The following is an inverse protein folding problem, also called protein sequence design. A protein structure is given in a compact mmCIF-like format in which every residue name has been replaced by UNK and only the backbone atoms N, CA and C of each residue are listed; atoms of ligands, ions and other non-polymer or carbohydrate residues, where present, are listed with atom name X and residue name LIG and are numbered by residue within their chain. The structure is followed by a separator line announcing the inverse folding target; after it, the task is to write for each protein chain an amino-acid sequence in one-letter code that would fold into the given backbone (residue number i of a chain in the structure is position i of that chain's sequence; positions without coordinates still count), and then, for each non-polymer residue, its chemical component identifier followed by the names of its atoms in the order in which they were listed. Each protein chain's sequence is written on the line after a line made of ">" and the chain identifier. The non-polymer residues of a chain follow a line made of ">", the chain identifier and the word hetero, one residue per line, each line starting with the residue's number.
data_IF_148878995560
#
_entry.id   IF_148878995560
#
_cell.length_a   1.000
_cell.length_b   1.000
_cell.length_c   1.000
_cell.angle_alpha   90.00
_cell.angle_beta   90.00
_cell.angle_gamma   90.00
#
_symmetry.space_group_name_H-M   'P 1'
#
loop_
_entity.id
_entity.type
_entity.pdbx_description
1 polymer ?
#
# COMPACT_ATOMS: atom_id res chain seq x y z
N UNK A 1 -41.19 50.07 15.95
CA UNK A 1 -41.27 50.28 17.89
C UNK A 1 -40.92 49.24 18.58
N UNK A 2 -39.79 48.64 18.06
CA UNK A 2 -38.98 47.39 19.18
C UNK A 2 -37.62 47.56 18.78
N UNK A 3 -36.63 48.98 18.90
CA UNK A 3 -35.35 49.12 19.14
C UNK A 3 -34.94 49.23 20.61
N UNK A 4 -34.64 48.42 21.17
CA UNK A 4 -34.46 48.27 22.52
C UNK A 4 -34.70 46.94 23.73
N UNK A 5 -35.12 45.80 22.73
CA UNK A 5 -35.17 44.37 24.07
C UNK A 5 -33.35 43.77 23.67
N UNK A 6 -33.22 43.82 24.86
CA UNK A 6 -32.14 42.42 25.12
C UNK A 6 -32.40 41.40 24.85
N UNK A 7 -32.04 40.82 23.63
CA UNK A 7 -32.22 39.71 22.84
C UNK A 7 -31.92 38.41 23.74
N UNK A 8 -32.09 38.16 25.27
CA UNK A 8 -31.98 37.14 26.27
C UNK A 8 -33.59 37.65 27.68
N UNK A 9 -34.79 37.25 26.77
CA UNK A 9 -35.52 37.48 28.04
C UNK A 9 -36.79 36.59 27.94
N UNK A 10 -36.42 35.37 28.90
CA UNK A 10 -37.37 34.88 28.52
C UNK A 10 -38.64 34.77 29.14
N UNK A 11 -39.64 34.89 27.99
CA UNK A 11 -40.86 35.38 27.96
C UNK A 11 -42.11 34.41 28.75
N UNK A 12 -41.56 32.96 29.01
CA UNK A 12 -42.46 32.41 29.81
C UNK A 12 -41.71 31.01 30.01
N UNK A 13 -41.87 30.45 30.31
CA UNK A 13 -41.17 28.76 31.56
C UNK A 13 -42.18 28.25 31.69
N UNK A 14 -42.96 27.22 30.99
CA UNK A 14 -43.73 25.94 31.28
C UNK A 14 -42.68 24.35 31.73
N UNK A 15 -43.53 24.60 32.89
CA UNK A 15 -42.50 23.17 33.35
C UNK A 15 -41.61 23.03 34.68
N UNK A 16 -41.52 22.35 35.59
CA UNK A 16 -40.88 22.58 36.74
C UNK A 16 -39.60 21.63 35.95
N UNK A 17 -38.14 22.37 35.65
CA UNK A 17 -37.34 21.60 35.19
C UNK A 17 -36.23 21.53 36.49
N UNK A 18 -36.26 19.89 36.92
CA UNK A 18 -35.68 19.53 37.93
C UNK A 18 -34.37 18.83 37.42
N UNK A 19 -33.38 19.70 36.65
CA UNK A 19 -32.03 18.82 36.88
C UNK A 19 -31.12 20.07 36.67
N UNK A 20 -30.60 19.71 36.75
CA UNK A 20 -28.98 20.71 37.25
C UNK A 20 -28.38 21.77 35.87
N UNK A 21 -28.11 22.50 36.29
CA UNK A 21 -27.59 23.72 35.10
C UNK A 21 -26.50 22.60 34.23
N UNK A 22 -26.46 22.69 33.22
CA UNK A 22 -25.63 22.06 32.09
C UNK A 22 -24.37 23.02 32.79
N UNK A 23 -23.04 21.79 32.76
CA UNK A 23 -21.73 22.34 33.03
C UNK A 23 -21.28 23.41 31.43
N UNK A 24 -20.70 24.29 31.50
CA UNK A 24 -19.57 25.37 31.30
C UNK A 24 -19.20 24.22 29.87
N UNK A 25 -18.15 23.04 29.94
CA UNK A 25 -17.60 22.24 29.53
C UNK A 25 -19.05 21.47 28.46
N UNK A 26 -20.11 20.59 29.02
CA UNK A 26 -21.39 20.54 28.21
C UNK A 26 -21.79 21.42 27.25
N UNK A 27 -21.84 22.69 27.21
CA UNK A 27 -22.66 23.67 26.31
C UNK A 27 -21.05 24.07 25.71
N UNK A 28 -20.06 23.40 25.84
CA UNK A 28 -18.70 24.46 24.73
C UNK A 28 -18.96 23.05 23.65
N UNK A 29 -19.46 21.49 24.17
CA UNK A 29 -18.59 20.56 23.51
C UNK A 29 -19.64 20.33 22.53
N UNK A 30 -21.10 20.97 22.81
CA UNK A 30 -22.16 20.81 22.42
C UNK A 30 -22.09 22.15 21.26
N UNK A 31 -21.49 23.03 20.86
CA UNK A 31 -21.09 24.72 20.36
C UNK A 31 -20.50 23.80 19.42
N UNK A 32 -19.32 23.50 20.14
CA UNK A 32 -18.57 22.35 19.07
C UNK A 32 -18.92 21.48 17.78
N UNK A 33 -19.68 20.78 18.36
CA UNK A 33 -19.99 19.79 17.86
C UNK A 33 -21.12 20.13 16.78
N UNK A 34 -22.27 20.95 16.91
CA UNK A 34 -23.55 21.68 15.96
C UNK A 34 -22.51 22.43 15.24
N UNK A 35 -21.63 23.14 15.07
CA UNK A 35 -20.68 23.78 14.53
C UNK A 35 -19.84 22.58 13.33
N UNK A 36 -19.48 21.84 14.10
CA UNK A 36 -18.34 21.25 13.08
C UNK A 36 -19.41 20.15 11.83
N UNK A 37 -20.96 19.83 12.30
CA UNK A 37 -21.56 18.84 11.65
C UNK A 37 -21.82 19.92 10.79
N UNK A 38 -22.70 21.21 10.69
CA UNK A 38 -22.43 22.58 10.09
C UNK A 38 -21.55 22.45 8.93
N UNK A 39 -20.38 22.50 9.56
CA UNK A 39 -19.62 22.54 8.18
C UNK A 39 -19.13 21.18 7.60
N UNK A 40 -19.32 19.78 8.33
CA UNK A 40 -19.38 19.07 7.93
C UNK A 40 -20.58 19.12 6.75
N UNK A 41 -21.43 18.95 6.35
CA UNK A 41 -22.84 19.02 5.82
C UNK A 41 -22.08 20.24 4.31
N UNK A 42 -21.83 21.37 4.32
CA UNK A 42 -21.15 22.60 3.56
C UNK A 42 -19.84 22.01 3.28
N UNK A 43 -18.82 21.42 3.33
CA UNK A 43 -17.84 21.09 3.30
C UNK A 43 -17.40 19.08 3.61
N UNK A 44 -18.61 18.33 2.85
CA UNK A 44 -18.84 17.10 2.98
C UNK A 44 -16.78 16.26 2.72
N UNK A 45 -16.63 17.13 1.86
CA UNK A 45 -15.05 16.47 1.17
C UNK A 45 -13.56 17.07 1.91
N UNK A 46 -14.16 18.11 2.92
CA UNK A 46 -12.79 18.90 3.90
C UNK A 46 -12.66 16.96 4.88
N UNK A 47 -11.67 16.89 5.00
CA UNK A 47 -11.02 16.09 6.33
C UNK A 47 -12.27 16.15 7.61
N UNK A 48 -12.37 15.40 8.43
CA UNK A 48 -13.40 15.75 9.63
C UNK A 48 -12.33 16.30 10.61
N UNK A 49 -11.04 15.98 11.04
CA UNK A 49 -9.93 16.53 11.57
C UNK A 49 -9.63 17.98 11.19
N UNK A 50 -9.79 18.33 10.10
CA UNK A 50 -8.79 19.36 9.72
C UNK A 50 -10.20 20.69 10.44
N UNK A 51 -11.68 20.31 9.93
CA UNK A 51 -12.78 21.24 10.59
C UNK A 51 -12.70 21.12 12.16
N UNK A 52 -12.49 19.97 12.86
CA UNK A 52 -12.48 19.92 14.17
C UNK A 52 -11.39 20.83 14.44
N UNK A 53 -10.10 20.44 14.01
CA UNK A 53 -9.05 21.34 14.39
C UNK A 53 -9.18 23.32 14.12
N UNK A 54 -9.93 23.27 13.21
CA UNK A 54 -10.17 24.69 12.61
C UNK A 54 -11.31 25.21 13.71
N UNK A 55 -12.33 24.20 14.14
CA UNK A 55 -13.38 25.08 15.05
C UNK A 55 -12.52 25.10 16.59
N UNK A 56 -11.84 23.84 17.28
CA UNK A 56 -11.27 24.29 18.06
C UNK A 56 -10.38 25.42 18.33
N UNK A 57 -9.38 26.08 17.14
CA UNK A 57 -8.60 27.34 17.03
C UNK A 57 -9.83 28.05 16.96
N UNK A 58 -11.01 28.07 16.98
CA UNK A 58 -11.53 29.59 16.58
C UNK A 58 -13.17 29.82 18.46
N UNK A 59 -12.62 28.58 18.92
CA UNK A 59 -13.20 28.25 20.27
C UNK A 59 -12.01 29.05 21.40
N UNK A 60 -13.10 28.85 22.55
CA UNK A 60 -12.29 29.94 23.70
C UNK A 60 -11.38 28.90 24.28
N UNK A 61 -10.12 29.32 24.90
CA UNK A 61 -9.04 28.57 25.23
C UNK A 61 -9.39 28.34 26.71
N UNK A 62 -10.56 28.13 27.52
CA UNK A 62 -10.92 27.57 28.69
C UNK A 62 -11.74 26.49 28.45
N UNK A 63 -11.82 25.54 27.32
CA UNK A 63 -11.97 24.52 27.30
C UNK A 63 -11.37 22.97 27.89
N UNK A 64 -12.36 22.57 29.01
CA UNK A 64 -11.92 21.43 29.23
C UNK A 64 -12.14 19.94 28.34
N UNK A 65 -11.56 20.11 26.94
CA UNK A 65 -11.92 19.22 26.03
C UNK A 65 -11.30 17.85 25.93
N UNK A 66 -11.78 16.68 26.31
CA UNK A 66 -11.07 15.39 26.21
C UNK A 66 -11.03 14.78 24.89
N UNK A 67 -10.50 13.90 24.95
CA UNK A 67 -10.15 12.84 23.61
C UNK A 67 -11.37 12.31 23.25
N UNK A 68 -12.50 11.79 24.19
CA UNK A 68 -13.99 11.65 23.85
C UNK A 68 -14.80 12.30 23.49
N UNK A 69 -14.93 13.43 23.61
CA UNK A 69 -15.77 14.32 23.29
C UNK A 69 -15.27 14.71 21.68
N UNK A 70 -13.87 14.99 21.32
CA UNK A 70 -13.36 14.85 20.04
C UNK A 70 -13.99 13.74 19.59
N UNK A 71 -13.76 12.15 19.79
CA UNK A 71 -14.33 11.32 19.02
C UNK A 71 -15.90 11.51 18.82
N UNK A 72 -16.71 12.25 19.69
CA UNK A 72 -17.89 12.22 19.84
C UNK A 72 -18.65 13.17 18.59
N UNK A 73 -17.63 14.39 18.30
CA UNK A 73 -17.97 14.97 17.45
C UNK A 73 -17.62 14.67 16.20
N UNK A 74 -16.69 13.78 16.35
CA UNK A 74 -16.02 13.33 15.02
C UNK A 74 -17.03 12.18 14.30
N UNK A 75 -18.08 11.30 15.20
CA UNK A 75 -18.92 10.30 15.11
C UNK A 75 -20.53 11.26 14.30
N UNK A 76 -20.89 12.58 15.31
CA UNK A 76 -21.67 13.42 14.93
C UNK A 76 -21.61 13.63 13.09
N UNK A 77 -20.33 14.04 13.12
CA UNK A 77 -20.07 14.79 11.65
C UNK A 77 -20.43 13.70 10.46
N UNK A 78 -19.97 12.55 11.03
CA UNK A 78 -20.00 11.04 9.92
C UNK A 78 -21.60 11.19 9.96
N UNK A 79 -22.38 10.99 11.32
CA UNK A 79 -23.77 10.60 10.79
C UNK A 79 -24.28 11.48 10.40
N UNK A 80 -23.99 12.58 10.19
CA UNK A 80 -24.47 14.11 9.11
C UNK A 80 -24.50 14.11 8.07
N UNK A 81 -22.82 13.43 7.49
CA UNK A 81 -22.79 13.56 6.41
C UNK A 81 -22.94 11.64 5.39
N UNK A 82 -23.43 11.28 6.13
CA UNK A 82 -24.06 9.72 5.68
C UNK A 82 -26.02 10.27 5.39
N UNK A 83 -26.14 10.85 5.91
CA UNK A 83 -27.69 11.37 5.63
C UNK A 83 -27.63 11.86 4.36
N UNK A 84 -26.68 12.37 3.75
CA UNK A 84 -26.57 13.17 2.74
C UNK A 84 -26.16 11.85 1.23
N UNK A 85 -25.81 11.13 1.65
CA UNK A 85 -25.50 9.81 0.95
C UNK A 85 -26.79 8.75 0.38
N UNK A 86 -27.36 7.88 -0.43
CA UNK A 86 -27.60 6.61 -0.43
C UNK A 86 -27.37 6.41 0.62
N UNK A 87 -28.13 4.85 1.12
CA UNK A 87 -28.13 3.37 1.67
C UNK A 87 -26.59 3.12 1.32
N UNK A 88 -25.83 2.69 2.20
CA UNK A 88 -24.47 1.95 1.73
C UNK A 88 -25.09 0.24 1.41
N UNK A 89 -24.66 0.35 -0.27
CA UNK A 89 -24.98 -0.96 -0.60
C UNK A 89 -24.53 -2.23 0.62
N UNK A 90 -25.02 -3.23 0.68
CA UNK A 90 -24.97 -4.90 1.28
C UNK A 90 -24.61 -5.64 0.23
N UNK A 91 -24.85 -5.48 -0.89
CA UNK A 91 -24.45 -6.36 -2.12
C UNK A 91 -23.72 -5.87 -3.16
N UNK A 92 -23.07 -6.79 -3.73
CA UNK A 92 -21.92 -6.40 -5.30
C UNK A 92 -23.35 -5.71 -5.94
N UNK A 93 -24.24 -6.52 -6.68
CA UNK A 93 -25.31 -6.19 -7.38
C UNK A 93 -26.29 -4.57 -6.63
N UNK A 94 -26.29 -4.62 -5.29
CA UNK A 94 -26.87 -2.91 -4.97
C UNK A 94 -25.70 -2.01 -5.22
N UNK A 95 -24.43 -2.25 -5.11
CA UNK A 95 -23.16 -1.27 -5.18
C UNK A 95 -23.05 -1.10 -7.11
N UNK A 96 -23.33 -2.43 -7.89
CA UNK A 96 -23.50 -2.25 -9.29
C UNK A 96 -24.74 -1.33 -9.51
N UNK A 97 -25.69 -1.74 -9.12
CA UNK A 97 -27.58 -0.20 -9.46
C UNK A 97 -26.53 0.89 -9.02
N UNK A 98 -26.17 1.01 -7.80
CA UNK A 98 -25.77 2.45 -7.34
C UNK A 98 -24.84 3.12 -8.47
N UNK A 99 -23.51 2.40 -8.50
CA UNK A 99 -23.30 3.15 -9.79
C UNK A 99 -23.94 3.41 -10.85
N UNK A 100 -24.55 2.34 -11.57
CA UNK A 100 -25.51 2.53 -12.70
C UNK A 100 -26.44 4.28 -12.91
N UNK A 101 -26.48 4.63 -11.67
CA UNK A 101 -27.08 5.64 -11.25
C UNK A 101 -26.19 7.05 -11.53
N UNK A 102 -25.25 6.77 -11.11
CA UNK A 102 -23.54 7.62 -11.65
C UNK A 102 -23.74 7.61 -12.97
N UNK A 103 -23.58 6.38 -13.70
CA UNK A 103 -23.06 6.63 -15.19
C UNK A 103 -23.19 7.73 -16.12
N UNK A 104 -24.30 8.39 -16.05
CA UNK A 104 -24.28 9.37 -16.67
C UNK A 104 -23.99 11.40 -16.08
N UNK A 105 -23.44 10.91 -14.99
CA UNK A 105 -23.14 12.13 -14.07
C UNK A 105 -21.89 12.60 -14.49
N UNK A 106 -21.87 14.10 -14.30
CA UNK A 106 -20.16 15.10 -15.00
C UNK A 106 -19.15 14.07 -13.48
N UNK A 107 -19.54 13.58 -12.80
CA UNK A 107 -18.74 12.89 -11.38
C UNK A 107 -17.78 11.38 -12.35
N UNK A 108 -18.08 11.21 -13.16
CA UNK A 108 -17.47 10.06 -13.80
C UNK A 108 -16.59 10.45 -15.33
N UNK A 109 -16.36 12.47 -15.50
CA UNK A 109 -15.86 12.61 -16.03
C UNK A 109 -14.21 13.12 -15.94
N UNK A 110 -13.51 13.37 -16.24
CA UNK A 110 -12.35 14.36 -15.92
C UNK A 110 -11.69 15.18 -16.88
N UNK A 111 -12.34 16.50 -17.03
CA UNK A 111 -11.95 17.39 -17.94
C UNK A 111 -12.94 17.13 -19.21
N UNK A 112 -14.04 16.54 -19.03
CA UNK A 112 -15.66 16.14 -19.73
C UNK A 112 -15.60 15.49 -20.72
N UNK A 113 -14.19 14.39 -20.35
CA UNK A 113 -14.17 12.73 -20.99
C UNK A 113 -14.12 12.20 -20.04
N UNK A 114 -14.56 10.51 -20.58
CA UNK A 114 -15.38 9.87 -19.47
C UNK A 114 -14.41 9.28 -19.09
N UNK A 115 -14.15 9.06 -17.76
CA UNK A 115 -12.72 8.44 -16.80
C UNK A 115 -13.40 7.21 -16.32
N UNK A 116 -14.66 7.50 -15.73
CA UNK A 116 -15.00 5.30 -14.89
C UNK A 116 -15.81 4.76 -15.99
N UNK A 117 -15.34 3.88 -16.19
CA UNK A 117 -15.72 2.83 -16.85
C UNK A 117 -16.42 1.44 -16.06
N UNK A 118 -17.95 1.67 -16.26
CA UNK A 118 -18.59 -0.01 -15.59
C UNK A 118 -18.78 -0.55 -16.52
N UNK A 119 -18.62 -1.91 -16.44
CA UNK A 119 -18.99 -3.14 -16.40
C UNK A 119 -20.16 -3.38 -16.92
N UNK A 120 -20.67 -4.00 -18.25
CA UNK A 120 -22.19 -4.04 -18.74
C UNK A 120 -22.39 -5.39 -19.15
N UNK A 121 -21.64 -6.36 -18.16
CA UNK A 121 -21.75 -7.94 -18.19
C UNK A 121 -20.61 -8.29 -17.20
N UNK A 122 -20.22 -9.33 -16.63
CA UNK A 122 -19.35 -10.03 -15.98
C UNK A 122 -18.39 -10.03 -17.35
N UNK A 123 -18.29 -10.20 -18.20
CA UNK A 123 -17.66 -10.77 -19.43
C UNK A 123 -16.62 -9.27 -19.64
N UNK A 124 -16.77 -8.12 -19.06
CA UNK A 124 -16.14 -6.53 -19.07
C UNK A 124 -14.12 -6.87 -18.57
N UNK A 125 -13.88 -7.66 -19.42
CA UNK A 125 -12.50 -7.81 -19.44
C UNK A 125 -11.98 -6.53 -19.58
N UNK A 126 -10.94 -6.50 -18.92
CA UNK A 126 -9.26 -5.51 -19.33
C UNK A 126 -9.27 -5.46 -20.86
N UNK A 127 -9.13 -6.53 -21.51
CA UNK A 127 -9.03 -6.69 -22.85
C UNK A 127 -10.29 -5.80 -23.89
N UNK A 128 -11.05 -5.98 -23.46
CA UNK A 128 -12.59 -5.27 -24.10
C UNK A 128 -12.57 -4.02 -24.05
N UNK A 129 -12.18 -3.35 -22.85
CA UNK A 129 -12.03 -2.14 -22.39
C UNK A 129 -10.41 -1.44 -23.19
N UNK A 130 -9.43 -1.77 -23.45
CA UNK A 130 -8.26 -1.85 -24.42
C UNK A 130 -8.67 -1.72 -25.36
N UNK A 131 -9.19 -2.80 -26.37
CA UNK A 131 -9.84 -2.28 -27.63
C UNK A 131 -10.71 -1.29 -28.09
N UNK A 132 -11.74 -1.21 -27.03
CA UNK A 132 -12.62 -0.08 -27.45
C UNK A 132 -11.99 1.01 -27.27
N UNK A 133 -11.38 1.40 -26.26
CA UNK A 133 -10.81 2.62 -26.09
C UNK A 133 -9.10 3.09 -27.01
N UNK A 134 -8.49 2.23 -27.19
CA UNK A 134 -7.28 2.22 -27.70
C UNK A 134 -7.11 1.68 -29.37
N UNK A 135 -8.33 0.84 -29.50
CA UNK A 135 -8.23 0.02 -30.46
C UNK A 135 -7.14 -1.25 -30.67
N UNK A 136 -6.65 -1.64 -29.78
CA UNK A 136 -5.62 -2.58 -29.04
C UNK A 136 -5.76 -3.47 -28.61
N UNK A 137 -5.56 -4.59 -28.85
CA UNK A 137 -5.20 -5.85 -27.54
C UNK A 137 -4.12 -5.30 -26.58
N UNK A 138 -4.89 -5.65 -25.47
CA UNK A 138 -4.25 -5.55 -24.04
C UNK A 138 -2.82 -7.03 -23.79
N UNK A 139 -1.56 -6.79 -24.43
CA UNK A 139 -1.22 -7.71 -24.08
C UNK A 139 0.19 -7.41 -23.05
N UNK A 140 -0.66 -8.11 -21.73
CA UNK A 140 0.59 -8.10 -20.48
C UNK A 140 1.36 -9.28 -20.87
N UNK A 141 3.10 -9.58 -20.60
CA UNK A 141 3.65 -10.09 -20.76
C UNK A 141 4.25 -10.70 -19.60
N UNK A 142 4.24 -9.98 -18.83
CA UNK A 142 4.79 -9.95 -17.61
C UNK A 142 4.07 -9.56 -15.99
N UNK A 143 4.07 -10.28 -14.96
CA UNK A 143 3.16 -9.55 -13.91
C UNK A 143 4.28 -9.22 -12.42
N UNK A 144 4.38 -8.57 -11.97
CA UNK A 144 5.40 -8.18 -10.60
C UNK A 144 4.37 -8.17 -9.69
N UNK A 145 5.16 -9.20 -8.89
CA UNK A 145 3.91 -9.54 -7.62
C UNK A 145 4.20 -9.99 -6.10
N UNK A 146 3.93 -10.13 -5.09
CA UNK A 146 4.05 -10.85 -4.23
C UNK A 146 3.99 -12.54 -4.19
N UNK A 147 4.48 -13.06 -2.66
CA UNK A 147 4.65 -14.34 -2.60
C UNK A 147 3.35 -15.26 -2.26
N UNK A 148 2.10 -14.60 -3.30
CA UNK A 148 0.96 -15.04 -2.95
C UNK A 148 0.52 -16.13 -3.82
N UNK A 149 0.12 -17.44 -3.18
CA UNK A 149 0.10 -18.01 -4.35
C UNK A 149 -1.97 -17.98 -5.10
N UNK A 150 -2.30 -17.58 -4.40
CA UNK A 150 -3.63 -17.37 -4.70
C UNK A 150 -3.22 -16.28 -6.20
N UNK A 151 -2.78 -15.07 -5.85
CA UNK A 151 -2.52 -14.20 -6.87
C UNK A 151 -2.14 -14.33 -8.13
N UNK A 152 -1.25 -16.07 -8.36
CA UNK A 152 -0.20 -16.58 -8.65
C UNK A 152 -1.11 -17.44 -9.52
N UNK A 153 -1.94 -17.84 -9.16
CA UNK A 153 -2.78 -18.85 -10.08
C UNK A 153 -4.00 -17.87 -10.70
N UNK A 154 -4.52 -17.07 -9.65
CA UNK A 154 -5.26 -15.76 -10.70
C UNK A 154 -5.02 -15.41 -11.73
N UNK A 155 -3.67 -14.71 -11.48
CA UNK A 155 -3.00 -14.70 -12.86
C UNK A 155 -2.65 -15.29 -14.00
N UNK A 156 -2.57 -16.88 -13.82
CA UNK A 156 -2.50 -17.72 -14.84
C UNK A 156 -3.65 -17.99 -15.38
N UNK A 157 -4.76 -18.56 -14.52
CA UNK A 157 -6.12 -18.39 -15.30
C UNK A 157 -6.80 -17.93 -16.04
N UNK A 158 -6.43 -16.45 -15.69
CA UNK A 158 -7.19 -15.18 -15.99
C UNK A 158 -5.79 -15.10 -17.76
N UNK A 159 -4.64 -14.77 -17.59
CA UNK A 159 -4.02 -14.41 -18.58
C UNK A 159 -3.18 -15.73 -19.18
N UNK A 160 -3.46 -16.50 -19.15
CA UNK A 160 -2.61 -17.85 -19.28
C UNK A 160 -1.21 -18.06 -19.42
N UNK A 161 -0.16 -18.58 -20.03
CA UNK A 161 1.06 -18.61 -19.67
C UNK A 161 2.03 -17.67 -19.57
N UNK A 162 1.81 -16.77 -18.15
CA UNK A 162 2.51 -15.64 -18.34
C UNK A 162 4.17 -15.30 -17.19
N UNK A 163 4.88 -14.15 -17.63
CA UNK A 163 6.25 -13.94 -16.68
C UNK A 163 5.02 -13.89 -15.52
N UNK A 164 5.71 -14.27 -14.17
CA UNK A 164 5.44 -14.09 -12.92
C UNK A 164 7.06 -13.80 -12.49
N UNK A 165 7.14 -12.60 -11.94
CA UNK A 165 8.54 -11.74 -11.21
C UNK A 165 7.84 -11.61 -9.66
N UNK A 166 8.24 -12.52 -8.99
CA UNK A 166 8.15 -11.76 -7.55
C UNK A 166 9.34 -11.02 -6.84
N UNK A 167 8.64 -9.67 -6.03
CA UNK A 167 8.86 -9.08 -5.46
C UNK A 167 11.08 -9.40 -4.78
N UNK A 168 12.11 -8.87 -4.73
CA UNK A 168 12.96 -9.16 -4.06
C UNK A 168 12.70 -8.52 -2.58
N UNK A 169 11.97 -7.74 -2.45
CA UNK A 169 11.65 -7.51 -1.17
C UNK A 169 10.96 -7.82 -0.11
N UNK A 170 10.18 -8.66 -0.63
CA UNK A 170 9.02 -9.97 -0.35
C UNK A 170 9.60 -10.81 -0.15
N UNK A 171 10.42 -11.33 -1.25
CA UNK A 171 11.60 -13.00 -0.53
C UNK A 171 12.19 -12.93 0.42
N UNK A 172 13.35 -11.00 0.45
CA UNK A 172 14.28 -10.99 1.49
C UNK A 172 13.57 -11.19 2.79
N UNK A 173 11.70 -10.57 3.40
CA UNK A 173 11.16 -10.81 4.22
C UNK A 173 10.98 -12.05 4.65
N UNK A 174 10.42 -12.80 3.71
CA UNK A 174 10.34 -13.96 4.49
C UNK A 174 11.57 -14.93 4.57
N UNK A 175 12.52 -14.76 4.01
CA UNK A 175 13.63 -15.46 4.35
C UNK A 175 14.45 -15.11 5.79
N UNK A 176 14.06 -13.48 6.27
CA UNK A 176 14.46 -12.72 7.07
C UNK A 176 13.53 -13.52 8.44
N UNK A 177 12.36 -13.76 7.87
CA UNK A 177 11.49 -14.16 9.13
C UNK A 177 11.70 -15.73 9.78
N UNK A 178 11.68 -16.39 8.60
CA UNK A 178 12.48 -17.77 9.25
C UNK A 178 13.45 -17.75 9.73
N UNK A 179 14.44 -16.76 9.08
CA UNK A 179 15.72 -16.88 10.33
C UNK A 179 15.54 -16.48 11.43
N UNK A 180 14.75 -15.70 11.73
CA UNK A 180 14.66 -14.83 13.24
C UNK A 180 13.65 -15.95 14.19
N UNK A 181 12.75 -16.53 13.30
CA UNK A 181 11.57 -17.95 14.05
C UNK A 181 12.81 -18.22 14.25
N UNK A 182 13.96 -18.51 14.02
CA UNK A 182 14.48 -19.84 14.88
C UNK A 182 15.45 -19.04 16.29
N UNK A 183 15.26 -19.44 17.12
CA UNK A 183 16.22 -18.93 17.96
C UNK A 183 17.50 -19.06 17.69
N UNK A 184 18.23 -20.14 17.38
CA UNK A 184 19.96 -20.48 17.58
C UNK A 184 20.68 -19.52 16.21
N UNK A 185 19.65 -19.70 14.85
CA UNK A 185 20.17 -18.63 13.50
C UNK A 185 19.63 -17.51 13.81
N UNK A 186 18.76 -17.02 14.39
CA UNK A 186 18.63 -15.27 14.98
C UNK A 186 19.90 -15.21 15.53
N UNK A 187 20.03 -16.01 17.12
CA UNK A 187 21.44 -15.45 17.74
C UNK A 187 22.60 -15.10 16.87
N UNK A 188 22.96 -16.52 15.77
CA UNK A 188 24.04 -16.17 15.05
C UNK A 188 24.06 -15.08 13.65
N UNK A 189 22.62 -14.91 13.26
CA UNK A 189 22.82 -13.51 12.73
C UNK A 189 22.84 -12.50 12.70
N UNK A 190 22.12 -11.75 14.00
CA UNK A 190 22.55 -10.73 15.06
C UNK A 190 23.87 -10.51 15.42
N UNK A 191 25.03 -11.21 14.99
CA UNK A 191 26.63 -11.64 15.41
C UNK A 191 26.71 -11.45 14.17
N UNK A 192 27.59 -10.11 13.98
CA UNK A 192 28.50 -9.86 12.41
C UNK A 192 29.96 -10.73 12.67
N UNK A 193 30.29 -11.23 13.78
CA UNK A 193 31.90 -12.10 13.30
C UNK A 193 31.48 -13.65 13.57
N UNK A 194 29.71 -14.18 13.51
CA UNK A 194 29.59 -15.44 13.52
C UNK A 194 29.21 -15.92 12.40
N UNK A 195 30.40 -17.43 11.92
CA UNK A 195 30.61 -18.09 11.09
C UNK A 195 28.98 -17.97 10.19
N UNK A 196 28.11 -18.64 11.02
CA UNK A 196 26.66 -18.99 10.42
C UNK A 196 25.98 -17.62 9.78
N UNK A 197 26.23 -16.75 11.18
CA UNK A 197 25.53 -15.56 10.75
C UNK A 197 25.78 -15.23 8.93
N UNK A 198 27.23 -15.00 9.54
CA UNK A 198 27.74 -14.60 7.86
C UNK A 198 27.09 -15.73 6.91
N UNK A 199 27.71 -16.80 6.80
CA UNK A 199 26.76 -17.92 5.49
C UNK A 199 25.14 -17.85 5.11
N UNK A 200 24.71 -17.22 6.40
CA UNK A 200 22.75 -16.39 6.14
C UNK A 200 22.87 -15.77 4.97
N UNK A 201 23.78 -15.21 5.49
CA UNK A 201 23.43 -13.43 5.24
C UNK A 201 23.56 -14.10 3.28
N UNK A 202 24.95 -14.80 2.46
CA UNK A 202 24.90 -15.12 1.15
C UNK A 202 23.70 -15.28 0.49
N UNK A 203 22.78 -16.35 1.46
CA UNK A 203 21.39 -16.67 0.77
C UNK A 203 20.92 -15.61 -0.44
N UNK A 204 20.74 -14.53 0.82
CA UNK A 204 20.32 -13.49 -0.05
C UNK A 204 20.90 -12.88 -1.54
N UNK A 205 22.15 -13.30 -1.61
CA UNK A 205 22.85 -13.16 -3.00
C UNK A 205 22.45 -13.99 -3.85
N UNK A 206 21.27 -15.25 -3.43
CA UNK A 206 21.22 -16.33 -4.63
C UNK A 206 20.04 -15.62 -5.65
N UNK A 207 19.05 -14.62 -4.64
CA UNK A 207 18.24 -13.94 -5.38
C UNK A 207 18.79 -12.84 -7.03
N UNK A 208 20.20 -13.10 -6.99
CA UNK A 208 21.20 -12.06 -8.21
C UNK A 208 21.70 -12.99 -8.86
N UNK A 209 21.71 -14.36 -9.03
CA UNK A 209 22.08 -15.33 -9.62
C UNK A 209 20.94 -15.92 -11.04
N UNK A 210 21.27 -16.01 -12.27
CA UNK A 210 20.42 -16.51 -13.29
C UNK A 210 19.82 -17.35 -12.64
N UNK A 211 18.38 -17.84 -13.36
CA UNK A 211 17.26 -19.03 -12.73
C UNK A 211 18.13 -20.30 -12.70
N UNK A 212 19.29 -20.50 -13.83
CA UNK A 212 19.77 -21.58 -14.20
C UNK A 212 20.54 -22.20 -13.00
N UNK A 213 21.17 -21.05 -12.77
CA UNK A 213 22.71 -21.49 -12.18
C UNK A 213 22.34 -21.41 -10.37
N UNK A 214 21.36 -21.34 -9.71
CA UNK A 214 20.35 -21.01 -8.60
C UNK A 214 21.21 -22.88 -7.50
N UNK A 215 20.47 -23.44 -8.51
CA UNK A 215 20.62 -24.89 -8.09
C UNK A 215 22.49 -25.10 -7.77
N UNK A 216 22.79 -25.13 -8.57
CA UNK A 216 24.68 -25.56 -8.49
C UNK A 216 25.31 -24.52 -7.24
N UNK A 217 24.81 -23.03 -7.18
CA UNK A 217 24.87 -22.02 -6.56
C UNK A 217 24.81 -22.40 -5.07
N UNK A 218 23.47 -23.28 -4.62
CA UNK A 218 22.97 -23.37 -3.64
C UNK A 218 23.58 -24.56 -2.79
N UNK A 219 24.39 -25.77 -4.05
CA UNK A 219 25.15 -26.91 -3.40
C UNK A 219 26.25 -26.17 -2.82
N UNK A 220 26.93 -25.63 -3.67
CA UNK A 220 28.09 -24.88 -3.26
C UNK A 220 28.35 -23.83 -1.54
N UNK A 221 26.70 -22.65 -2.01
CA UNK A 221 26.54 -22.99 -0.23
C UNK A 221 26.74 -23.80 0.74
N UNK A 222 25.83 -24.62 0.32
CA UNK A 222 25.52 -26.13 1.45
C UNK A 222 27.26 -27.12 1.92
N UNK A 223 28.01 -26.75 1.10
CA UNK A 223 29.39 -27.47 0.93
C UNK A 223 30.33 -26.57 2.43
N UNK A 224 29.89 -25.94 2.42
CA UNK A 224 31.04 -24.85 3.45
C UNK A 224 29.62 -24.31 4.70
N UNK A 225 28.75 -25.29 4.76
CA UNK A 225 27.86 -25.22 6.08
C UNK A 225 28.68 -24.79 7.59
N UNK A 226 28.66 -23.65 8.20
CA UNK A 226 29.31 -23.99 9.57
C UNK A 226 29.08 -24.84 10.42
N UNK A 227 27.93 -25.31 10.17
CA UNK A 227 27.14 -26.42 11.57
C UNK A 227 25.63 -26.68 11.03
N UNK A 228 25.32 -28.14 11.45
CA UNK A 228 24.06 -28.58 11.53
C UNK A 228 22.93 -27.32 12.01
N UNK A 229 22.98 -26.18 12.57
CA UNK A 229 21.74 -25.34 12.83
C UNK A 229 21.32 -25.06 11.24
N UNK A 230 22.66 -24.71 10.52
CA UNK A 230 22.26 -24.18 9.24
C UNK A 230 21.51 -24.89 8.35
N UNK A 231 21.16 -26.46 8.51
CA UNK A 231 20.36 -27.37 8.19
C UNK A 231 18.77 -26.41 8.11
N UNK A 232 18.46 -25.87 9.18
CA UNK A 232 17.06 -25.34 9.55
C UNK A 232 16.77 -24.49 8.48
N UNK A 233 17.61 -23.44 8.06
CA UNK A 233 17.17 -22.92 6.99
C UNK A 233 17.27 -22.92 5.18
N UNK A 234 18.71 -23.99 5.16
CA UNK A 234 18.96 -24.59 3.81
C UNK A 234 17.79 -25.13 3.01
N UNK A 235 16.93 -26.15 4.23
CA UNK A 235 16.01 -27.69 4.11
C UNK A 235 14.50 -26.38 3.91
N UNK A 236 14.43 -25.37 4.89
CA UNK A 236 12.87 -24.08 4.29
C UNK A 236 13.17 -23.84 2.88
N UNK A 237 14.99 -23.39 2.72
CA UNK A 237 15.10 -22.54 0.96
C UNK A 237 14.75 -23.80 -0.51
N UNK A 238 15.25 -24.98 0.17
CA UNK A 238 15.36 -25.99 -0.88
C UNK A 238 13.80 -26.48 -1.16
N UNK A 239 12.61 -26.60 -0.04
CA UNK A 239 11.49 -27.29 -0.15
C UNK A 239 10.56 -26.05 -0.96
N UNK A 240 10.96 -24.90 -0.78
CA UNK A 240 9.96 -23.50 -0.91
C UNK A 240 10.39 -22.62 -2.73
N UNK A 241 11.64 -22.94 -2.50
CA UNK A 241 12.40 -22.49 -3.59
C UNK A 241 13.19 -22.55 -4.53
N UNK A 242 13.60 -23.89 -4.67
CA UNK A 242 14.92 -24.52 -5.09
C UNK A 242 14.32 -25.90 -5.72
N UNK A 243 13.58 -26.87 -5.12
CA UNK A 243 13.17 -28.56 -5.27
C UNK A 243 12.31 -28.69 -6.76
N UNK A 244 12.44 -29.27 -7.39
CA UNK A 244 10.89 -30.02 -8.39
C UNK A 244 9.64 -29.82 -7.81
N UNK A 245 8.86 -29.23 -8.45
CA UNK A 245 7.78 -28.44 -7.93
C UNK A 245 7.28 -28.01 -6.51
N UNK A 246 8.67 -27.18 -5.83
CA UNK A 246 8.12 -26.39 -5.26
C UNK A 246 7.35 -24.92 -5.36
N UNK A 247 6.69 -24.40 -4.47
CA UNK A 247 6.21 -23.34 -4.65
C UNK A 247 6.52 -21.95 -5.64
N UNK A 248 7.72 -21.59 -5.15
CA UNK A 248 8.26 -20.51 -6.01
C UNK A 248 9.48 -20.88 -6.63
N UNK A 249 9.77 -21.38 -7.37
CA UNK A 249 10.88 -21.85 -8.26
C UNK A 249 11.41 -21.24 -9.25
N UNK A 250 13.07 -20.55 -9.16
CA UNK A 250 13.69 -19.69 -9.19
C UNK A 250 13.18 -18.99 -10.46
N UNK A 251 12.78 -19.05 -11.49
CA UNK A 251 12.53 -18.43 -12.35
C UNK A 251 11.65 -17.10 -11.84
N UNK A 252 10.92 -17.42 -10.68
CA UNK A 252 10.10 -16.58 -10.54
C UNK A 252 10.82 -15.80 -9.38
N UNK A 253 11.98 -15.46 -9.04
CA UNK A 253 12.20 -14.84 -7.59
C UNK A 253 13.99 -14.64 -7.87
N UNK A 254 14.89 -15.24 -8.79
CA UNK A 254 15.91 -14.99 -9.12
C UNK A 254 16.30 -14.30 -10.72
N UNK A 255 17.69 -13.23 -10.10
CA UNK A 255 17.55 -12.67 -12.21
C UNK A 255 18.81 -12.41 -11.83
N UNK A 256 19.65 -12.10 -12.87
CA UNK A 256 20.43 -10.87 -12.97
C UNK A 256 20.82 -9.93 -12.33
N UNK A 257 21.81 -8.77 -11.75
CA UNK A 257 21.82 -7.53 -11.43
C UNK A 257 21.46 -6.76 -12.80
N UNK A 258 20.20 -5.85 -12.46
CA UNK A 258 20.09 -4.79 -13.56
C UNK A 258 19.52 -3.41 -13.36
N UNK A 259 19.42 -2.49 -13.60
CA UNK A 259 18.92 -0.86 -13.47
C UNK A 259 17.23 -1.43 -13.18
N UNK A 260 16.74 -2.66 -13.65
CA UNK A 260 15.36 -2.43 -13.65
C UNK A 260 14.93 -2.63 -12.08
N UNK A 261 14.00 -2.22 -11.34
CA UNK A 261 13.50 -2.54 -10.15
C UNK A 261 12.75 -3.56 -10.13
N UNK A 262 12.84 -4.52 -8.88
CA UNK A 262 11.97 -5.58 -8.54
C UNK A 262 11.69 -5.30 -7.49
N UNK A 263 10.43 -4.71 -7.34
CA UNK A 263 10.00 -3.77 -6.34
C UNK A 263 8.02 -3.78 -6.48
N UNK A 264 7.25 -3.80 -5.45
CA UNK A 264 6.26 -3.33 -5.42
C UNK A 264 5.90 -2.04 -5.03
N UNK A 265 6.70 -1.13 -4.47
CA UNK A 265 7.31 -0.61 -3.54
C UNK A 265 5.96 0.78 -4.38
N UNK A 266 6.44 0.96 -5.50
CA UNK A 266 5.30 1.96 -6.27
C UNK A 266 3.71 1.93 -6.19
N UNK A 267 3.48 0.07 -6.49
CA UNK A 267 2.35 0.17 -6.38
C UNK A 267 1.39 0.40 -4.85
N UNK A 268 2.32 -0.59 -4.10
CA UNK A 268 2.26 -0.16 -2.23
C UNK A 268 2.02 1.25 -1.67
N UNK A 269 2.93 2.07 -2.44
CA UNK A 269 2.98 4.06 -2.06
C UNK A 269 1.87 3.85 -2.65
N UNK A 270 1.29 3.58 -3.63
CA UNK A 270 0.08 4.14 -3.90
C UNK A 270 -1.44 3.66 -3.40
N UNK A 271 -1.51 2.51 -3.25
CA UNK A 271 -2.37 2.01 -2.41
C UNK A 271 -2.27 2.60 -1.09
N UNK A 272 -1.48 2.67 -0.36
CA UNK A 272 -1.48 3.64 1.14
C UNK A 272 -2.25 4.91 0.85
N UNK A 273 -1.47 5.48 -0.42
CA UNK A 273 -2.15 7.04 0.04
C UNK A 273 -3.29 7.45 -0.34
N UNK A 274 -3.60 6.03 -1.47
CA UNK A 274 -5.63 6.08 -1.60
C UNK A 274 -6.00 5.64 -1.03
N UNK A 275 -5.70 4.95 0.17
CA UNK A 275 -6.62 4.08 0.85
C UNK A 275 -7.06 5.39 2.25
N UNK A 276 -5.72 5.88 2.31
CA UNK A 276 -5.82 7.03 3.31
C UNK A 276 -6.71 8.27 2.77
N UNK A 277 -7.09 8.39 2.05
CA UNK A 277 -8.39 9.43 1.33
C UNK A 277 -9.45 8.93 2.43
N UNK A 278 -9.67 7.65 2.48
CA UNK A 278 -11.00 7.25 2.98
C UNK A 278 -10.75 7.54 4.79
N UNK A 279 -11.96 7.41 5.46
CA UNK A 279 -12.15 7.13 6.56
C UNK A 279 -13.02 6.37 7.22
N UNK A 280 -13.55 5.52 6.82
CA UNK A 280 -14.02 4.30 6.88
C UNK A 280 -13.72 3.44 6.27
N UNK A 281 -13.86 2.20 6.72
CA UNK A 281 -13.80 0.73 5.84
C UNK A 281 -14.50 0.37 4.94
N UNK A 282 -15.72 1.00 5.37
CA UNK A 282 -16.69 0.79 4.04
C UNK A 282 -17.19 2.20 3.51
N UNK A 283 -16.38 2.91 2.53
CA UNK A 283 -16.83 4.33 1.89
C UNK A 283 -18.14 4.29 0.90
N UNK A 284 -18.55 4.99 1.13
CA UNK A 284 -19.49 5.08 0.11
C UNK A 284 -19.56 4.94 -1.98
N UNK A 285 -20.03 4.29 -2.44
CA UNK A 285 -19.80 4.32 -4.01
C UNK A 285 -19.31 5.96 -4.23
N UNK A 286 -19.89 7.17 -4.18
CA UNK A 286 -20.08 8.81 -4.41
C UNK A 286 -18.28 8.83 -4.04
N UNK A 287 -18.07 8.66 -3.25
CA UNK A 287 -16.65 8.69 -2.46
C UNK A 287 -15.51 8.28 -2.22
N UNK A 288 -15.78 7.26 -3.32
CA UNK A 288 -14.79 6.57 -3.99
C UNK A 288 -14.62 7.06 -5.14
N UNK A 289 -15.60 7.14 -6.30
CA UNK A 289 -15.62 7.79 -7.35
C UNK A 289 -15.24 9.24 -7.56
N UNK A 290 -15.62 9.73 -6.64
CA UNK A 290 -14.97 11.28 -6.34
C UNK A 290 -13.09 11.27 -5.88
N UNK A 291 -12.71 10.46 -5.06
CA UNK A 291 -11.34 10.18 -5.15
C UNK A 291 -10.86 9.87 -6.08
N UNK A 292 -10.85 9.16 -7.05
CA UNK A 292 -10.65 8.48 -7.83
C UNK A 292 -10.40 9.53 -9.15
N UNK A 293 -11.19 10.47 -9.56
CA UNK A 293 -11.64 11.71 -10.53
C UNK A 293 -9.80 12.74 -9.39
N UNK A 294 -10.72 13.31 -7.92
CA UNK A 294 -9.03 13.88 -7.28
C UNK A 294 -7.75 13.20 -7.35
N UNK A 295 -7.50 11.79 -7.85
CA UNK A 295 -6.42 11.14 -8.16
C UNK A 295 -5.89 11.03 -9.79
N UNK A 296 -6.77 11.60 -10.14
CA UNK A 296 -6.90 11.42 -11.53
C UNK A 296 -5.67 12.77 -11.73
N UNK A 297 -6.68 14.21 -10.86
CA UNK A 297 -6.08 15.58 -11.44
C UNK A 297 -4.31 15.82 -10.88
N UNK A 298 -4.70 14.97 -9.98
CA UNK A 298 -3.02 15.10 -9.23
C UNK A 298 -1.94 14.54 -10.30
N UNK A 299 -2.42 13.06 -11.10
CA UNK A 299 -1.59 12.75 -11.57
C UNK A 299 -1.49 12.77 -13.01
N UNK A 300 -2.00 13.38 -13.45
CA UNK A 300 -2.36 14.39 -14.78
C UNK A 300 -1.61 15.83 -14.87
N UNK A 301 -1.85 16.52 -12.95
CA UNK A 301 -0.36 17.54 -13.08
C UNK A 301 1.18 16.86 -12.99
N UNK A 302 1.28 15.58 -11.78
CA UNK A 302 2.04 15.08 -11.85
C UNK A 302 3.11 15.08 -13.20
N UNK A 303 1.98 14.33 -14.05
CA UNK A 303 2.51 14.49 -15.74
C UNK A 303 3.48 15.62 -16.32
N UNK A 304 2.22 16.24 -16.27
CA UNK A 304 2.60 18.21 -16.87
C UNK A 304 3.82 18.09 -16.49
N UNK A 305 4.02 18.11 -14.84
CA UNK A 305 5.42 18.89 -14.52
C UNK A 305 6.53 17.59 -15.25
N UNK A 306 6.60 16.82 -15.08
CA UNK A 306 7.64 15.75 -15.90
C UNK A 306 7.71 15.94 -16.76
N UNK A 307 7.11 16.41 -17.69
CA UNK A 307 7.39 17.09 -19.54
C UNK A 307 7.82 18.05 -19.23
N UNK A 308 7.87 18.84 -17.92
CA UNK A 308 8.20 19.85 -18.16
C UNK A 308 9.53 20.13 -17.49
N UNK A 309 9.96 19.46 -16.54
CA UNK A 309 10.77 19.53 -16.01
C UNK A 309 11.26 18.04 -15.69
N UNK A 310 11.99 17.09 -15.87
CA UNK A 310 11.84 15.64 -15.91
C UNK A 310 12.90 15.20 -14.64
N UNK A 311 11.83 15.05 -13.47
CA UNK A 311 12.54 14.82 -12.47
C UNK A 311 13.70 13.40 -12.70
N UNK A 312 14.54 12.75 -11.37
CA UNK A 312 15.25 11.87 -11.27
C UNK A 312 14.23 10.81 -10.88
N UNK A 313 13.77 9.46 -11.93
CA UNK A 313 13.34 8.29 -11.61
C UNK A 313 13.58 7.79 -10.52
N UNK A 314 14.83 7.69 -10.24
CA UNK A 314 15.30 6.67 -9.14
C UNK A 314 16.06 7.61 -8.46
N UNK A 315 16.50 7.43 -6.97
CA UNK A 315 17.44 7.84 -6.50
C UNK A 315 18.65 7.73 -6.83
N UNK A 316 19.74 8.71 -6.96
CA UNK A 316 21.15 8.21 -6.94
C UNK A 316 21.65 7.02 -6.24
N UNK A 317 21.09 6.85 -4.98
CA UNK A 317 21.93 6.05 -4.17
C UNK A 317 21.49 4.69 -4.81
N UNK A 318 20.30 4.20 -5.21
CA UNK A 318 19.69 3.18 -5.31
C UNK A 318 20.40 2.66 -6.92
N UNK A 319 20.49 3.90 -7.89
CA UNK A 319 21.36 3.48 -9.12
C UNK A 319 22.80 2.92 -8.89
N UNK A 320 23.69 4.05 -8.27
CA UNK A 320 24.79 3.33 -7.53
C UNK A 320 24.81 2.05 -6.97
N UNK A 321 23.62 1.93 -6.32
CA UNK A 321 23.82 0.45 -5.45
C UNK A 321 23.67 -0.58 -6.44
N UNK A 322 22.85 -0.58 -7.83
CA UNK A 322 22.92 -1.51 -8.56
C UNK A 322 24.08 -1.54 -9.65
N UNK A 323 24.32 -0.06 -10.06
CA UNK A 323 25.81 -0.54 -10.92
C UNK A 323 26.97 -1.27 -10.00
N UNK A 324 26.92 -1.38 -8.79
CA UNK A 324 27.87 -1.44 -8.09
C UNK A 324 27.42 -3.25 -7.98
N UNK A 325 26.52 -3.61 -8.15
CA UNK A 325 25.93 -5.52 -8.30
C UNK A 325 25.92 -5.75 -9.82
N UNK A 326 25.66 -4.96 -10.21
CA UNK A 326 26.15 -5.34 -12.21
C UNK A 326 27.86 -5.52 -12.11
N UNK A 327 28.91 -4.54 -11.33
CA UNK A 327 29.97 -4.71 -11.27
C UNK A 327 30.54 -5.93 -10.79
N UNK A 328 30.14 -6.25 -10.07
CA UNK A 328 30.30 -7.56 -8.92
C UNK A 328 30.21 -8.63 -9.39
N UNK A 329 29.11 -8.62 -10.21
CA UNK A 329 28.45 -9.88 -10.87
C UNK A 329 29.45 -10.13 -12.50
N UNK A 330 29.94 -9.23 -12.73
CA UNK A 330 30.65 -9.02 -14.04
C UNK A 330 31.87 -9.68 -13.55
N UNK A 331 32.43 -9.18 -12.67
CA UNK A 331 33.78 -9.67 -11.91
C UNK A 331 33.89 -11.52 -11.31
N UNK A 332 32.61 -11.78 -10.92
CA UNK A 332 32.07 -12.98 -10.76
C UNK A 332 32.40 -13.96 -12.52
N UNK A 333 31.39 -13.35 -13.23
CA UNK A 333 31.67 -13.97 -14.42
C UNK A 333 32.96 -14.19 -14.84
N UNK A 334 33.77 -13.05 -15.24
CA UNK A 334 35.60 -13.48 -15.69
C UNK A 334 36.21 -14.48 -14.79
N UNK A 335 35.88 -15.08 -13.78
CA UNK A 335 36.17 -15.95 -12.82
C UNK A 335 35.52 -17.32 -13.04
N UNK A 336 34.34 -17.31 -13.14
CA UNK A 336 33.16 -18.32 -13.46
C UNK A 336 33.93 -19.54 -12.75
N UNK A 337 33.99 -19.39 -11.17
CA UNK A 337 34.65 -20.98 -10.64
C UNK A 337 33.98 -20.50 -9.02
N UNK A 338 33.97 -21.58 -8.07
CA UNK A 338 33.21 -21.91 -6.69
C UNK A 338 33.73 -20.73 -6.03
N UNK A 339 35.17 -20.67 -6.06
CA UNK A 339 35.59 -19.57 -5.24
C UNK A 339 34.78 -17.83 -5.24
N UNK A 340 34.66 -17.53 -6.75
CA UNK A 340 34.69 -16.44 -7.24
C UNK A 340 32.76 -16.16 -6.60
N UNK A 341 32.24 -17.35 -7.12
CA UNK A 341 30.73 -17.32 -6.64
C UNK A 341 30.72 -16.63 -5.57
N UNK A 342 31.89 -17.39 -4.46
CA UNK A 342 31.21 -17.55 -2.69
C UNK A 342 31.40 -16.08 -2.46
N UNK A 343 31.98 -15.39 -2.74
CA UNK A 343 32.89 -13.91 -2.85
C UNK A 343 31.77 -13.34 -3.28
N UNK A 344 31.48 -13.03 -4.41
CA UNK A 344 30.21 -13.17 -4.85
C UNK A 344 29.22 -12.91 -4.10
N UNK A 345 28.60 -14.15 -3.42
CA UNK A 345 27.13 -14.39 -2.61
C UNK A 345 27.43 -13.45 -1.38
N UNK A 346 28.35 -13.77 -0.91
CA UNK A 346 29.33 -12.73 0.27
C UNK A 346 28.98 -11.38 0.05
N UNK A 347 29.28 -10.81 -0.68
CA UNK A 347 29.50 -9.66 -1.23
C UNK A 347 27.92 -8.63 -1.27
N UNK A 348 26.91 -9.50 -2.23
CA UNK A 348 25.66 -9.34 -2.51
C UNK A 348 25.09 -9.18 -1.10
N UNK A 349 25.19 -10.51 -0.36
CA UNK A 349 23.85 -11.40 0.28
C UNK A 349 24.15 -9.44 1.83
N UNK A 350 25.58 -9.24 1.40
CA UNK A 350 25.70 -8.21 2.62
C UNK A 350 24.92 -7.08 3.05
N UNK A 351 24.67 -6.70 1.24
CA UNK A 351 23.83 -5.23 0.87
C UNK A 351 22.77 -5.48 0.85
N UNK A 352 21.98 -6.83 0.79
CA UNK A 352 20.42 -7.14 0.29
C UNK A 352 19.89 -7.88 1.87
N UNK A 353 20.88 -8.20 3.34
CA UNK A 353 20.66 -8.91 4.19
C UNK A 353 19.51 -8.30 5.05
N UNK A 354 18.67 -9.43 5.22
CA UNK A 354 17.08 -8.88 6.23
C UNK A 354 17.13 -8.45 7.21
N UNK A 355 16.70 -6.99 7.67
CA UNK A 355 16.81 -6.14 8.53
C UNK A 355 15.55 -6.03 9.49
N UNK A 356 14.64 -5.61 10.60
CA UNK A 356 13.83 -5.47 11.14
C UNK A 356 13.94 -3.60 10.46
N UNK A 357 12.28 -3.54 9.38
CA UNK A 357 11.76 -2.86 8.86
C UNK A 357 10.79 -1.99 9.95
#
# INVERSE_FOLDING_TARGET
>A
MFSGFDKRKVIETAGQHNHDKNSIEKIETQVLRENCKRKAEESIYTRPLKIIRTELLNSSPTSNLNNQNVRNVRKAMYDKRKQTYPKLPTSLDETIHQLSDLKNEECFKYKGQQFIYMPTDDNFFLNNLCLKLCEKSLQINTFHVDFEIGAHQAITDVFGNIKIIGCRFHLGQSWWKKIVGEPSLRIAYMDNSNELGKWLKMFFGLAFISPEEVVDAFHELISICPNDDGFIFSDYIIHNYIEDHCQFPPNIWAETPSLNPRTTNAAESFHRTYNSQFYSPHPHVHTVVRVLIETQAETSTKINSIRHKPGKLQSAKEIKKNELNIQAYSQFLNRKNTESLLIYLSQIGSRYQGVSI
#
